data_IF_828580642003
#
_entry.id   IF_828580642003
#
_cell.length_a   1.000
_cell.length_b   1.000
_cell.length_c   1.000
_cell.angle_alpha   90.00
_cell.angle_beta   90.00
_cell.angle_gamma   90.00
#
_symmetry.space_group_name_H-M   'P 1'
#
loop_
_entity.id
_entity.type
_entity.pdbx_description
1 polymer ?
#
# COMPACT_ATOMS: atom_id res chain seq x y z
N UNK A 1 -20.31 -4.67 11.86
CA UNK A 1 -19.33 -3.73 11.27
C UNK A 1 -19.40 -3.20 12.55
N UNK A 2 -17.98 -2.34 13.03
CA UNK A 2 -17.36 -1.27 13.84
C UNK A 2 -18.38 0.38 13.33
N UNK A 3 -18.52 0.91 14.56
CA UNK A 3 -19.14 2.46 14.26
C UNK A 3 -17.89 3.27 13.31
N UNK A 4 -18.60 4.28 12.10
CA UNK A 4 -17.93 5.00 11.48
C UNK A 4 -17.43 6.09 11.73
N UNK A 5 -18.26 6.35 12.63
CA UNK A 5 -18.43 8.00 13.11
C UNK A 5 -16.78 8.32 14.26
N UNK A 6 -16.29 7.24 14.42
CA UNK A 6 -14.92 7.29 14.83
C UNK A 6 -13.48 6.47 14.10
N UNK A 7 -12.65 6.80 14.51
CA UNK A 7 -11.01 6.47 14.21
C UNK A 7 -11.21 5.06 14.46
N UNK A 8 -11.16 3.75 13.48
CA UNK A 8 -11.13 2.23 13.91
C UNK A 8 -9.41 1.99 14.34
N UNK A 9 -9.63 1.58 15.33
CA UNK A 9 -8.18 0.28 16.08
C UNK A 9 -8.12 -0.42 15.36
N UNK A 10 -7.08 -1.32 15.86
CA UNK A 10 -6.65 -2.66 15.14
C UNK A 10 -7.81 -3.88 15.31
N UNK A 11 -8.53 -3.60 16.19
CA UNK A 11 -9.52 -4.47 16.62
C UNK A 11 -10.66 -4.47 15.74
N UNK A 12 -10.85 -3.04 15.56
CA UNK A 12 -12.38 -2.29 14.55
C UNK A 12 -11.97 -3.20 13.02
N UNK A 13 -10.39 -2.88 12.86
CA UNK A 13 -10.04 -3.08 11.45
C UNK A 13 -10.47 -4.55 11.20
N UNK A 14 -10.00 -5.41 12.17
CA UNK A 14 -10.18 -6.92 12.05
C UNK A 14 -11.38 -7.46 12.17
N UNK A 15 -12.51 -6.82 13.21
CA UNK A 15 -13.93 -7.25 13.61
C UNK A 15 -14.61 -6.86 11.55
N UNK A 16 -14.10 -5.46 11.34
CA UNK A 16 -14.17 -5.23 9.99
C UNK A 16 -14.27 -6.45 8.68
N UNK A 17 -13.08 -6.82 8.76
CA UNK A 17 -12.54 -7.99 7.61
C UNK A 17 -13.53 -8.48 7.87
N UNK A 18 -13.20 -9.34 9.01
CA UNK A 18 -14.71 -10.49 9.44
C UNK A 18 -15.84 -10.25 9.02
N UNK A 19 -16.70 -9.24 9.61
CA UNK A 19 -17.90 -9.28 8.91
C UNK A 19 -18.19 -9.13 7.16
N UNK A 20 -17.29 -8.41 6.59
CA UNK A 20 -17.22 -8.11 5.79
C UNK A 20 -17.38 -9.64 4.34
N UNK A 21 -16.13 -10.43 5.03
CA UNK A 21 -15.67 -11.44 4.30
C UNK A 21 -16.92 -12.49 4.43
N UNK A 22 -17.50 -12.60 5.83
CA UNK A 22 -19.09 -13.69 6.11
C UNK A 22 -19.97 -13.34 4.84
N UNK A 23 -20.43 -11.28 5.27
CA UNK A 23 -21.00 -10.90 4.33
C UNK A 23 -21.00 -11.47 2.48
N UNK A 24 -19.77 -11.23 2.31
CA UNK A 24 -19.75 -11.48 0.28
C UNK A 24 -19.78 -13.08 0.42
N UNK A 25 -19.61 -14.30 1.68
CA UNK A 25 -19.63 -15.56 1.61
C UNK A 25 -20.95 -16.10 1.37
N UNK A 26 -21.57 -15.28 1.91
CA UNK A 26 -23.15 -15.68 2.39
C UNK A 26 -24.07 -15.06 1.06
N UNK A 27 -23.57 -13.63 1.02
CA UNK A 27 -24.57 -12.88 -0.09
C UNK A 27 -23.75 -12.21 -1.82
N UNK A 28 -22.50 -12.47 -1.67
CA UNK A 28 -22.22 -11.94 -2.75
C UNK A 28 -21.06 -10.74 -2.54
N UNK A 29 -20.19 -10.36 -3.51
CA UNK A 29 -19.19 -8.95 -3.11
C UNK A 29 -20.01 -7.67 -3.76
N UNK A 30 -21.42 -7.34 -4.30
CA UNK A 30 -22.09 -6.40 -4.23
C UNK A 30 -22.77 -5.99 -3.38
N UNK A 31 -22.44 -6.25 -2.20
CA UNK A 31 -22.55 -5.78 -0.57
C UNK A 31 -21.22 -5.37 -0.13
N UNK A 32 -19.85 -5.10 -1.18
CA UNK A 32 -18.72 -4.37 -0.33
C UNK A 32 -19.17 -2.87 -0.03
N UNK A 33 -18.76 -2.33 1.13
CA UNK A 33 -19.00 -0.66 0.90
C UNK A 33 -18.82 -0.17 -0.80
N UNK A 34 -18.95 1.02 -1.03
CA UNK A 34 -18.18 2.14 -2.14
C UNK A 34 -18.24 2.95 -1.96
N UNK A 35 -17.51 3.68 -2.43
CA UNK A 35 -16.94 4.82 -2.60
C UNK A 35 -17.70 6.15 -2.35
N UNK A 36 -18.41 6.01 -3.72
CA UNK A 36 -19.59 6.94 -3.58
C UNK A 36 -21.02 6.76 -3.73
N UNK A 37 -20.96 5.66 -2.54
CA UNK A 37 -22.59 5.36 -2.29
C UNK A 37 -23.23 5.88 -0.99
N UNK A 38 -24.24 6.50 -1.36
CA UNK A 38 -24.93 7.31 -0.13
C UNK A 38 -25.03 6.13 1.14
N UNK A 39 -24.87 5.13 1.34
CA UNK A 39 -25.44 3.94 2.37
C UNK A 39 -23.85 3.73 2.91
N UNK A 40 -22.81 3.14 2.15
CA UNK A 40 -21.77 2.91 2.82
C UNK A 40 -20.68 3.76 2.13
N UNK A 41 -20.20 4.86 1.56
CA UNK A 41 -19.44 5.72 1.37
C UNK A 41 -18.55 5.67 2.81
N UNK A 42 -19.15 6.18 3.92
CA UNK A 42 -18.53 6.39 4.94
C UNK A 42 -17.79 5.15 6.01
N UNK A 43 -18.24 3.76 5.66
CA UNK A 43 -17.48 2.82 5.91
C UNK A 43 -16.73 2.54 5.05
N UNK A 44 -16.63 2.69 3.93
CA UNK A 44 -15.88 2.71 3.06
C UNK A 44 -14.22 3.54 3.41
N UNK A 45 -14.72 4.96 3.62
CA UNK A 45 -14.39 6.06 3.90
C UNK A 45 -13.30 5.65 5.11
N UNK A 46 -14.15 4.69 5.67
CA UNK A 46 -13.22 4.46 7.44
C UNK A 46 -11.99 3.31 6.73
N UNK A 47 -12.84 2.50 5.82
CA UNK A 47 -11.67 1.12 5.90
C UNK A 47 -10.43 2.09 5.19
N UNK A 48 -10.61 2.87 4.43
CA UNK A 48 -9.63 3.55 3.70
C UNK A 48 -8.60 4.59 4.53
N UNK A 49 -8.81 5.24 5.48
CA UNK A 49 -8.99 6.10 6.51
C UNK A 49 -6.95 5.84 6.55
N UNK A 50 -6.74 7.05 6.58
CA UNK A 50 -5.16 6.63 7.25
C UNK A 50 -4.94 7.23 8.88
N UNK A 51 -5.61 7.71 9.32
CA UNK A 51 -6.14 7.64 10.95
C UNK A 51 -6.19 6.57 11.30
N UNK A 52 -6.47 5.27 11.20
CA UNK A 52 -6.87 3.88 11.40
C UNK A 52 -5.22 3.75 11.73
N UNK A 53 -4.19 3.98 11.68
CA UNK A 53 -2.70 3.56 11.52
C UNK A 53 -1.60 4.19 12.44
N UNK A 54 -2.40 5.27 13.40
CA UNK A 54 -1.97 5.87 14.19
C UNK A 54 -1.47 5.29 15.72
N UNK A 55 -2.11 4.32 15.87
CA UNK A 55 -1.41 3.57 16.81
C UNK A 55 -0.47 3.13 17.01
N UNK A 56 0.27 2.66 15.44
CA UNK A 56 1.68 2.12 15.26
C UNK A 56 2.67 2.68 15.35
N UNK A 57 1.96 4.16 15.77
CA UNK A 57 3.30 5.17 15.48
C UNK A 57 3.07 6.14 17.15
N UNK A 58 2.02 5.17 17.99
CA UNK A 58 2.10 5.76 19.17
C UNK A 58 2.88 5.55 20.49
N UNK A 59 4.06 6.13 20.39
CA UNK A 59 5.22 5.70 21.62
C UNK A 59 4.67 5.72 23.05
N UNK A 60 3.33 6.16 23.58
CA UNK A 60 2.89 5.74 24.48
C UNK A 60 2.23 4.47 24.91
N UNK A 61 2.51 3.47 24.05
CA UNK A 61 2.17 2.31 23.94
C UNK A 61 3.42 1.23 23.96
N UNK A 62 3.40 0.52 24.87
CA UNK A 62 4.86 -0.30 24.62
C UNK A 62 5.44 -1.33 23.51
N UNK A 63 5.97 -1.63 22.70
CA UNK A 63 6.07 -2.02 21.40
C UNK A 63 5.54 -2.96 20.99
N UNK A 64 5.63 -3.98 22.11
CA UNK A 64 4.58 -5.18 22.03
C UNK A 64 3.46 -4.73 21.79
N UNK A 65 2.46 -4.05 22.75
CA UNK A 65 1.07 -3.62 22.17
C UNK A 65 1.17 -3.07 20.96
N UNK A 66 1.88 -2.09 20.56
CA UNK A 66 2.18 -1.82 19.01
C UNK A 66 2.03 -2.49 17.71
N UNK A 67 2.74 -3.93 18.22
CA UNK A 67 2.85 -5.16 17.30
C UNK A 67 1.63 -5.86 16.94
N UNK A 68 1.44 -6.05 18.90
CA UNK A 68 -0.02 -7.04 18.36
C UNK A 68 -1.36 -6.05 17.70
N UNK A 69 -1.24 -4.97 17.94
CA UNK A 69 -1.69 -4.05 17.36
C UNK A 69 -2.12 -4.26 15.94
N UNK A 70 -0.36 -4.25 15.50
CA UNK A 70 -0.33 -4.22 14.06
C UNK A 70 -0.75 -5.72 13.04
N UNK A 71 -0.45 -6.64 13.95
CA UNK A 71 -1.22 -8.25 13.44
C UNK A 71 -2.15 -8.22 13.39
N UNK A 72 -3.30 -7.60 14.07
CA UNK A 72 -5.02 -8.23 14.13
C UNK A 72 -5.23 -6.51 12.86
N UNK A 73 -4.77 -5.44 12.81
CA UNK A 73 -5.10 -4.45 11.97
C UNK A 73 -4.37 -4.94 10.16
N UNK A 74 -3.16 -5.95 10.33
CA UNK A 74 -2.88 -6.53 9.04
C UNK A 74 -3.92 -7.94 8.64
N UNK A 75 -4.39 -8.42 9.88
CA UNK A 75 -5.26 -9.71 9.44
C UNK A 75 -6.85 -8.64 9.24
N UNK A 76 -6.70 -8.23 9.59
CA UNK A 76 -8.29 -7.05 8.83
C UNK A 76 -8.27 -6.65 7.47
N UNK A 77 -7.11 -5.90 7.14
CA UNK A 77 -6.75 -5.53 5.77
C UNK A 77 -6.76 -6.41 5.00
N UNK A 78 -5.46 -7.28 4.85
CA UNK A 78 -5.36 -8.78 3.96
C UNK A 78 -6.54 -9.36 3.61
N UNK A 79 -7.84 -9.60 4.61
CA UNK A 79 -9.40 -9.90 3.86
C UNK A 79 -10.08 -9.16 3.20
N UNK A 80 -9.67 -7.95 3.71
CA UNK A 80 -10.78 -6.86 3.32
C UNK A 80 -10.10 -6.71 1.64
N UNK A 81 -8.51 -6.55 1.74
CA UNK A 81 -8.07 -6.18 -0.16
C UNK A 81 -8.08 -7.59 -0.91
N UNK A 82 -8.27 -8.86 -0.41
CA UNK A 82 -9.14 -10.19 -0.93
C UNK A 82 -10.18 -9.82 -1.66
N UNK A 83 -10.88 -8.99 -0.93
CA UNK A 83 -12.60 -9.40 -1.20
C UNK A 83 -12.50 -7.78 -2.47
N UNK A 84 -11.83 -6.83 -2.42
CA UNK A 84 -12.21 -5.82 -3.10
C UNK A 84 -11.11 -6.44 -4.38
N UNK A 85 -10.22 -7.48 -4.33
CA UNK A 85 -9.92 -7.97 -5.74
C UNK A 85 -10.53 -9.11 -5.95
N UNK A 86 -11.06 -9.39 -4.87
CA UNK A 86 -12.20 -10.85 -5.86
C UNK A 86 -13.48 -10.13 -6.48
N UNK A 87 -13.83 -8.94 -5.55
CA UNK A 87 -14.84 -8.55 -6.50
C UNK A 87 -14.42 -7.59 -8.01
N UNK A 88 -13.41 -7.19 -8.08
CA UNK A 88 -12.76 -6.39 -9.44
C UNK A 88 -12.68 -7.79 -10.65
N UNK A 89 -12.37 -8.97 -9.39
CA UNK A 89 -12.24 -10.31 -10.90
C UNK A 89 -13.49 -10.70 -11.52
N UNK A 90 -15.01 -10.58 -10.10
CA UNK A 90 -15.64 -11.32 -10.36
C UNK A 90 -16.72 -9.93 -10.79
N UNK A 91 -16.65 -8.73 -11.90
CA UNK A 91 -16.92 -7.41 -11.81
C UNK A 91 -18.24 -6.95 -11.15
N UNK A 92 -17.90 -7.14 -9.85
CA UNK A 92 -19.07 -7.08 -8.50
C UNK A 92 -18.78 -6.00 -8.14
N UNK A 93 -17.65 -5.04 -8.39
CA UNK A 93 -17.29 -3.75 -7.77
C UNK A 93 -16.50 -3.09 -8.60
N UNK A 94 -17.19 -1.75 -8.48
CA UNK A 94 -16.48 -0.51 -9.47
C UNK A 94 -15.03 -0.46 -9.33
N UNK A 95 -14.15 -0.06 -10.17
CA UNK A 95 -12.64 -0.26 -10.32
C UNK A 95 -12.16 0.80 -9.48
N UNK A 96 -13.06 2.00 -8.96
CA UNK A 96 -12.60 2.88 -8.31
C UNK A 96 -12.87 2.27 -6.29
N UNK A 97 -12.88 1.37 -6.26
CA UNK A 97 -12.68 1.25 -4.78
C UNK A 97 -11.46 0.18 -5.03
N UNK A 98 -11.48 -0.96 -5.41
CA UNK A 98 -10.16 -1.48 -5.70
C UNK A 98 -8.61 -0.20 -5.86
N UNK A 99 -8.67 0.90 -6.54
CA UNK A 99 -7.35 1.89 -6.69
C UNK A 99 -7.87 2.64 -4.91
N UNK A 100 -9.04 2.93 -4.55
CA UNK A 100 -9.10 3.61 -3.45
C UNK A 100 -8.28 2.93 -2.33
N UNK A 101 -8.63 1.24 -2.14
CA UNK A 101 -8.10 0.05 -1.58
C UNK A 101 -6.58 0.09 -1.41
N UNK A 102 -6.09 0.20 -2.46
CA UNK A 102 -4.98 0.33 -3.02
C UNK A 102 -4.17 1.00 -2.53
N UNK A 103 -4.44 2.22 -2.86
CA UNK A 103 -4.07 3.89 -2.37
C UNK A 103 -3.94 3.87 -1.22
N UNK A 104 -4.87 2.87 -0.15
CA UNK A 104 -4.47 3.26 0.83
C UNK A 104 -3.60 2.19 2.07
N UNK A 105 -3.40 0.69 1.23
CA UNK A 105 -2.21 0.14 1.78
C UNK A 105 -0.74 0.97 1.24
N UNK A 106 -1.20 1.62 -0.03
CA UNK A 106 0.30 2.14 0.10
C UNK A 106 0.82 2.96 0.51
N UNK A 107 -0.30 3.74 1.75
CA UNK A 107 0.21 4.74 2.78
C UNK A 107 0.46 4.38 3.83
N UNK A 108 0.11 2.92 4.39
CA UNK A 108 -0.02 2.55 5.29
C UNK A 108 0.95 1.52 5.52
N UNK A 109 2.26 0.95 4.52
CA UNK A 109 3.18 0.09 3.93
C UNK A 109 4.58 0.93 4.67
N UNK A 110 4.47 2.07 4.32
CA UNK A 110 5.75 3.12 4.67
C UNK A 110 5.83 3.53 6.40
N UNK A 111 5.23 2.82 7.04
CA UNK A 111 4.62 3.05 8.32
C UNK A 111 5.06 1.83 9.10
N UNK A 112 4.14 0.51 8.24
CA UNK A 112 4.88 -0.95 8.62
C UNK A 112 6.38 -0.87 8.70
N UNK A 113 6.96 -0.49 7.63
CA UNK A 113 8.01 -0.77 7.55
C UNK A 113 9.51 0.40 8.97
N UNK A 114 8.60 1.35 9.04
CA UNK A 114 9.37 2.31 10.04
C UNK A 114 9.25 1.51 11.72
N UNK A 115 7.70 0.70 11.79
CA UNK A 115 7.25 -0.01 13.01
C UNK A 115 8.75 -1.22 13.23
N UNK A 116 8.79 -1.63 11.89
CA UNK A 116 9.76 -2.73 11.80
C UNK A 116 11.06 -2.72 12.03
N UNK A 117 11.48 -1.78 11.36
CA UNK A 117 13.03 -1.29 11.50
C UNK A 117 13.08 -0.15 13.04
N UNK A 118 12.18 0.13 13.74
CA UNK A 118 12.13 0.41 15.42
C UNK A 118 12.57 -0.84 15.74
N UNK A 119 11.54 -2.04 15.62
CA UNK A 119 11.88 -3.18 16.19
C UNK A 119 13.22 -3.72 16.06
N UNK A 120 13.91 -3.51 14.74
CA UNK A 120 14.89 -4.37 14.66
C UNK A 120 16.14 -3.58 15.25
N UNK A 121 16.06 -2.38 15.28
CA UNK A 121 17.07 -1.75 16.22
C UNK A 121 16.69 -1.44 17.65
N UNK A 122 15.91 -2.25 18.10
CA UNK A 122 15.68 -2.82 19.75
C UNK A 122 15.98 -4.49 20.42
N UNK A 123 16.53 -4.89 19.28
CA UNK A 123 17.21 -6.11 19.52
C UNK A 123 18.71 -5.79 19.71
N UNK A 124 19.51 -6.94 20.71
CA UNK A 124 20.52 -7.45 20.95
C UNK A 124 21.66 -7.22 19.41
N UNK A 125 22.02 -6.17 19.43
CA UNK A 125 23.44 -6.33 18.18
C UNK A 125 24.22 -7.33 18.76
N UNK A 126 24.54 -7.42 19.66
CA UNK A 126 25.77 -8.38 19.88
C UNK A 126 25.36 -10.43 19.97
N UNK A 127 24.20 -10.30 19.63
CA UNK A 127 23.61 -11.59 19.00
C UNK A 127 23.54 -12.17 18.04
N UNK A 128 24.58 -13.03 17.20
CA UNK A 128 25.01 -13.19 16.26
C UNK A 128 23.66 -13.69 15.50
N UNK A 129 23.20 -14.48 16.25
CA UNK A 129 21.49 -15.08 15.60
C UNK A 129 20.99 -13.96 15.22
N UNK A 130 20.71 -13.07 15.63
CA UNK A 130 19.84 -12.08 15.73
C UNK A 130 20.39 -10.89 14.59
N UNK A 131 21.49 -10.75 14.38
CA UNK A 131 21.99 -9.96 13.24
C UNK A 131 21.61 -10.79 11.99
N UNK A 132 21.73 -12.10 11.85
CA UNK A 132 21.67 -12.92 10.99
C UNK A 132 19.82 -12.63 10.46
N UNK A 133 19.02 -13.03 11.65
CA UNK A 133 17.54 -12.33 11.49
C UNK A 133 17.38 -11.30 10.63
N UNK A 134 17.68 -10.36 11.38
CA UNK A 134 17.67 -8.86 11.08
C UNK A 134 17.85 -8.58 9.64
N UNK A 135 19.02 -9.24 9.05
CA UNK A 135 19.52 -9.38 7.75
C UNK A 135 19.05 -9.76 6.54
N UNK A 136 18.04 -10.83 7.21
CA UNK A 136 17.22 -11.69 6.44
C UNK A 136 15.64 -11.21 6.29
N UNK A 137 15.02 -10.35 7.76
CA UNK A 137 13.92 -9.67 7.24
C UNK A 137 14.22 -8.46 6.37
N UNK A 138 15.85 -7.71 6.49
CA UNK A 138 15.65 -6.43 5.47
C UNK A 138 15.55 -7.17 4.04
N UNK A 139 16.22 -7.93 3.76
CA UNK A 139 16.12 -8.60 2.57
C UNK A 139 15.06 -9.08 2.07
N UNK A 140 13.92 -9.47 2.81
CA UNK A 140 12.80 -9.88 2.36
C UNK A 140 11.76 -8.31 2.30
N UNK A 141 11.95 -7.49 3.36
CA UNK A 141 11.34 -6.20 2.81
C UNK A 141 11.68 -5.56 2.15
N UNK A 142 13.10 -5.81 1.25
CA UNK A 142 13.25 -5.10 0.33
C UNK A 142 12.64 -5.75 -0.97
N UNK A 143 12.45 -7.47 -1.06
CA UNK A 143 11.83 -7.95 -2.09
C UNK A 143 10.47 -7.59 -1.97
N UNK A 144 9.91 -7.81 -0.96
CA UNK A 144 8.24 -7.24 -0.85
C UNK A 144 7.93 -5.70 -1.23
N UNK A 145 9.11 -4.77 -1.36
CA UNK A 145 8.73 -3.39 -1.81
C UNK A 145 8.73 -3.21 -3.20
N UNK A 146 10.13 -4.20 -3.69
CA UNK A 146 10.28 -4.37 -5.10
C UNK A 146 9.32 -4.89 -5.88
N UNK A 147 8.36 -6.07 -5.32
CA UNK A 147 7.38 -6.76 -6.11
C UNK A 147 6.06 -5.92 -5.96
N UNK A 148 5.66 -4.94 -5.02
CA UNK A 148 4.76 -4.34 -5.17
C UNK A 148 5.06 -3.26 -5.82
N UNK A 149 5.89 -2.64 -6.33
CA UNK A 149 6.42 -1.47 -7.34
C UNK A 149 6.42 -2.52 -8.74
N UNK A 150 6.54 -3.35 -8.82
CA UNK A 150 6.32 -3.96 -10.02
C UNK A 150 4.88 -4.32 -10.13
N UNK A 151 4.35 -4.39 -9.50
CA UNK A 151 2.67 -4.71 -9.44
C UNK A 151 2.03 -3.66 -9.75
N UNK A 152 2.25 -2.54 -9.46
CA UNK A 152 1.55 -1.05 -9.42
C UNK A 152 2.37 -0.97 -11.02
N UNK A 153 3.11 -1.08 -11.33
CA UNK A 153 3.51 -0.50 -12.73
C UNK A 153 3.01 -1.48 -13.80
N UNK A 154 2.50 -2.44 -13.51
CA UNK A 154 2.23 -3.52 -14.46
C UNK A 154 0.38 -3.14 -14.46
N UNK A 155 -0.09 -3.06 -13.14
CA UNK A 155 -1.42 -2.57 -13.38
C UNK A 155 -1.46 -1.15 -14.33
N UNK A 156 -0.46 -0.05 -14.22
CA UNK A 156 -0.63 0.60 -15.19
C UNK A 156 0.26 0.53 -16.46
N UNK A 157 0.12 -0.58 -16.95
CA UNK A 157 0.69 -1.05 -18.15
C UNK A 157 -0.92 -1.66 -18.98
N UNK A 158 -1.54 -1.68 -18.22
CA UNK A 158 -2.70 -2.65 -18.62
C UNK A 158 -4.09 -1.26 -18.73
N UNK A 159 -3.92 -0.48 -19.98
CA UNK A 159 -4.90 0.95 -19.79
C UNK A 159 -6.38 0.19 -19.93
N UNK A 160 -6.77 -1.20 -20.41
CA UNK A 160 -8.07 -1.59 -20.32
C UNK A 160 -8.42 -2.03 -18.51
N UNK A 161 -7.96 -1.94 -17.61
CA UNK A 161 -8.70 -2.55 -16.48
C UNK A 161 -9.13 -1.22 -15.90
N UNK A 162 -8.37 -0.03 -15.92
CA UNK A 162 -9.24 1.12 -15.25
C UNK A 162 -9.37 2.18 -16.08
N UNK A 163 -10.46 3.46 -15.91
CA UNK A 163 -10.67 4.63 -16.22
C UNK A 163 -9.79 5.54 -16.23
N UNK A 164 -9.91 6.68 -17.06
CA UNK A 164 -8.58 7.80 -16.83
C UNK A 164 -8.61 8.38 -15.43
N UNK A 165 -10.02 8.49 -14.45
CA UNK A 165 -9.96 8.59 -13.67
C UNK A 165 -9.29 8.28 -12.45
N UNK A 166 -9.45 7.05 -12.64
CA UNK A 166 -8.86 5.85 -11.54
C UNK A 166 -7.37 5.81 -12.22
N UNK A 167 -6.68 5.56 -13.03
CA UNK A 167 -5.37 5.81 -12.95
C UNK A 167 -5.19 7.41 -12.37
N UNK A 168 -5.75 8.38 -12.92
CA UNK A 168 -5.15 9.87 -11.83
C UNK A 168 -5.10 9.60 -10.57
N UNK A 169 -5.63 8.47 -10.09
CA UNK A 169 -5.98 8.54 -8.47
C UNK A 169 -4.29 7.19 -8.33
N UNK A 170 -4.55 6.45 -8.89
CA UNK A 170 -3.11 5.44 -8.66
C UNK A 170 -2.08 5.95 -8.97
N UNK A 171 -1.80 6.69 -10.23
CA UNK A 171 -0.54 7.12 -10.38
C UNK A 171 -0.93 8.69 -9.04
N UNK A 172 -1.72 9.01 -8.58
CA UNK A 172 -1.32 10.28 -7.40
C UNK A 172 -1.14 9.68 -6.10
N UNK A 173 -1.62 8.82 -5.69
CA UNK A 173 -0.82 7.18 -4.88
C UNK A 173 0.41 7.09 -5.11
N UNK A 174 0.67 6.68 -6.05
CA UNK A 174 2.61 6.31 -6.09
C UNK A 174 3.05 7.51 -6.13
N UNK A 175 2.65 8.87 -6.49
CA UNK A 175 3.77 10.11 -6.48
C UNK A 175 3.90 10.09 -4.85
N UNK A 176 2.41 10.21 -3.89
CA UNK A 176 3.01 10.29 -2.71
C UNK A 176 3.98 9.38 -2.01
N UNK A 177 3.71 7.91 -2.42
CA UNK A 177 4.21 6.76 -1.65
C UNK A 177 5.69 6.18 -1.99
N UNK A 178 6.04 6.09 -3.46
CA UNK A 178 7.06 5.89 -4.21
C UNK A 178 8.21 6.31 -3.76
N UNK A 179 8.23 7.45 -3.50
CA UNK A 179 9.60 8.06 -3.31
C UNK A 179 10.14 7.53 -1.98
N UNK A 180 9.49 7.40 -0.94
CA UNK A 180 9.66 6.42 0.33
C UNK A 180 10.50 5.04 0.09
N UNK A 181 9.20 4.35 -0.89
CA UNK A 181 9.75 3.08 -1.37
C UNK A 181 11.14 3.00 -1.88
N UNK A 182 11.53 3.76 -3.06
CA UNK A 182 12.72 3.96 -3.87
C UNK A 182 13.75 4.29 -2.26
N UNK A 183 13.58 4.98 -1.48
CA UNK A 183 14.53 5.41 -0.41
C UNK A 183 15.29 4.18 -0.09
N UNK A 184 14.54 3.45 0.08
CA UNK A 184 14.33 1.80 0.85
C UNK A 184 15.21 0.80 0.07
N UNK A 185 15.15 0.45 -1.07
CA UNK A 185 15.41 -0.54 -2.21
C UNK A 185 16.92 0.17 -2.08
N UNK A 186 17.62 -1.23 -2.45
CA UNK A 186 18.92 -1.11 -2.66
C UNK A 186 18.75 -0.62 -4.26
N UNK A 187 20.22 -0.65 -4.56
CA UNK A 187 20.29 0.10 -6.21
C UNK A 187 19.94 -0.32 -7.29
N UNK A 188 20.21 -1.57 -7.03
CA UNK A 188 20.31 -3.01 -8.47
C UNK A 188 18.44 -2.64 -8.50
N UNK A 189 17.85 -2.44 -7.75
CA UNK A 189 16.15 -3.01 -7.58
C UNK A 189 15.71 -1.45 -7.80
N UNK A 190 16.38 -0.36 -7.77
CA UNK A 190 15.83 1.38 -7.95
C UNK A 190 16.15 1.05 -9.76
N UNK A 191 17.27 0.69 -9.74
CA UNK A 191 17.59 0.89 -11.20
C UNK A 191 16.71 -0.43 -12.77
N UNK A 192 16.24 -1.41 -11.81
CA UNK A 192 15.58 -1.94 -12.50
C UNK A 192 13.77 -1.67 -12.38
N UNK A 193 13.49 -1.17 -11.56
CA UNK A 193 12.70 -0.18 -11.15
C UNK A 193 11.88 0.72 -12.35
N UNK A 194 13.38 1.86 -12.32
CA UNK A 194 13.24 3.11 -13.17
C UNK A 194 13.42 2.07 -14.83
N UNK A 195 13.86 1.14 -14.98
CA UNK A 195 14.33 0.83 -16.25
C UNK A 195 12.66 0.02 -16.77
N UNK A 196 11.67 -0.21 -15.37
CA UNK A 196 10.48 -0.71 -15.72
C UNK A 196 9.64 1.00 -15.89
N UNK A 197 9.68 1.78 -15.19
CA UNK A 197 9.20 3.01 -15.58
C UNK A 197 9.32 3.91 -16.77
N UNK A 198 10.64 3.63 -17.19
CA UNK A 198 10.48 4.07 -18.66
C UNK A 198 9.90 3.36 -19.85
N UNK A 199 9.92 2.23 -19.36
CA UNK A 199 9.62 1.54 -20.73
C UNK A 199 7.96 1.78 -20.68
N UNK A 200 7.58 2.09 -19.74
CA UNK A 200 5.98 2.43 -19.41
C UNK A 200 5.78 3.62 -20.04
N UNK A 201 6.67 4.68 -19.54
CA UNK A 201 6.59 6.21 -20.10
C UNK A 201 6.97 6.03 -21.72
N UNK A 202 7.37 5.18 -22.44
CA UNK A 202 7.58 5.31 -23.82
C UNK A 202 6.18 4.18 -24.56
N UNK A 203 5.50 3.43 -23.72
CA UNK A 203 4.03 2.83 -24.26
C UNK A 203 3.46 3.95 -25.01
N UNK A 204 2.80 4.01 -25.89
CA UNK A 204 1.84 4.39 -27.06
C UNK A 204 0.67 4.28 -25.91
N UNK A 205 0.61 3.07 -25.20
CA UNK A 205 -0.93 2.88 -24.41
C UNK A 205 -0.99 3.61 -23.49
N UNK A 206 0.06 4.04 -22.69
CA UNK A 206 -0.16 4.73 -21.49
C UNK A 206 -0.06 6.40 -21.73
N UNK A 207 -0.32 7.26 -22.92
CA UNK A 207 -0.04 8.42 -23.21
C UNK A 207 -1.05 8.77 -22.21
N UNK A 208 -2.24 8.60 -21.89
CA UNK A 208 -2.97 9.42 -21.13
C UNK A 208 -2.57 9.44 -19.73
N UNK A 209 -1.89 8.83 -19.24
CA UNK A 209 -0.97 8.85 -17.84
C UNK A 209 -0.07 9.85 -17.60
N UNK A 210 -0.03 10.79 -18.80
CA UNK A 210 0.99 11.83 -18.86
C UNK A 210 0.33 13.39 -18.20
N UNK A 211 0.50 14.15 -17.93
CA UNK A 211 1.63 14.36 -17.21
C UNK A 211 2.08 13.51 -16.05
N UNK A 212 1.47 12.71 -15.26
CA UNK A 212 1.49 12.22 -14.22
C UNK A 212 2.87 10.88 -13.67
N UNK A 213 2.68 10.84 -15.08
CA UNK A 213 3.81 9.64 -15.25
C UNK A 213 5.07 10.06 -15.43
N UNK A 214 6.04 11.60 -15.98
CA UNK A 214 6.49 11.99 -15.90
C UNK A 214 7.07 12.71 -14.86
N UNK A 215 6.23 13.15 -13.98
CA UNK A 215 6.54 13.78 -12.87
C UNK A 215 6.59 12.95 -11.82
N UNK A 216 6.30 11.35 -11.64
CA UNK A 216 6.69 10.98 -11.31
C UNK A 216 8.05 9.45 -11.43
N UNK A 217 8.24 9.64 -12.21
CA UNK A 217 9.59 9.47 -12.90
C UNK A 217 10.60 10.26 -12.35
N UNK A 218 10.32 11.44 -12.70
CA UNK A 218 10.98 12.72 -11.83
C UNK A 218 11.55 12.64 -10.57
N UNK A 219 10.63 11.99 -9.80
CA UNK A 219 10.67 12.11 -8.17
C UNK A 219 11.34 10.62 -7.70
N UNK A 220 11.15 10.00 -8.39
CA UNK A 220 11.59 8.39 -7.98
C UNK A 220 13.40 8.54 -8.69
N UNK A 221 13.75 9.37 -9.60
CA UNK A 221 15.55 9.51 -9.82
C UNK A 221 15.77 10.68 -9.13
N UNK A 222 15.21 11.09 -8.09
CA UNK A 222 15.42 12.35 -7.39
C UNK A 222 16.02 13.33 -7.91
N UNK A 223 16.50 13.98 -7.51
CA UNK A 223 17.71 15.15 -7.82
C UNK A 223 19.04 14.53 -9.17
N UNK A 224 18.88 14.58 -10.18
CA UNK A 224 20.22 14.00 -10.44
C UNK A 224 21.38 14.86 -9.77
N UNK A 225 22.35 13.74 -8.87
CA UNK A 225 23.36 14.72 -8.35
C UNK A 225 24.69 15.21 -9.71
N UNK A 226 24.63 16.44 -10.08
CA UNK A 226 26.18 16.79 -11.09
C UNK A 226 27.11 15.88 -10.57
N UNK A 227 27.97 15.26 -11.39
CA UNK A 227 29.49 14.65 -10.55
C UNK A 227 29.88 15.57 -10.17
N UNK A 228 30.76 16.01 -8.64
CA UNK A 228 31.41 16.53 -8.49
C UNK A 228 32.20 16.94 -9.76
N UNK A 229 32.98 18.20 -9.87
CA UNK A 229 34.31 18.76 -11.02
C UNK A 229 34.99 18.11 -10.12
N UNK A 230 35.83 17.14 -10.76
CA UNK A 230 37.26 16.48 -10.55
C UNK A 230 38.32 17.94 -10.59
#
# INVERSE_FOLDING_TARGET
MPAHDRVWDADDMERAGNVLSRLCEERGYYLLPKYDSERSAMIFKRITDPENTACFTDDSLSFEKRFQNLRKFLNGRVKISRLYESALKTKDTHKIEYVEDMGSEMRFLPQLFDLLEDFMDSLNENDPAMRSWCKRQKEMENYAIKELVVHLIDELAEPEQFHKAEFQRLVGYMHETMPKYFKRLPKEHREFLIGRLERLQKSPNTKMLQPGLDELMAKVKGPVRKPAPK
#
